data_IF_432821593879
#
_entry.id   IF_432821593879
#
_cell.length_a   1.000
_cell.length_b   1.000
_cell.length_c   1.000
_cell.angle_alpha   90.00
_cell.angle_beta   90.00
_cell.angle_gamma   90.00
#
_symmetry.space_group_name_H-M   'P 1'
#
loop_
_entity.id
_entity.type
_entity.pdbx_description
1 polymer ?
#
# COMPACT_ATOMS: atom_id res chain seq x y z
N UNK A 1 -15.90 -0.41 30.68
CA UNK A 1 -15.31 -0.22 29.24
C UNK A 1 -15.74 0.97 28.25
N UNK A 2 -15.40 1.69 28.20
CA UNK A 2 -15.40 2.62 27.46
C UNK A 2 -15.45 2.74 25.90
N UNK A 3 -16.05 2.89 25.43
CA UNK A 3 -15.96 2.87 23.76
C UNK A 3 -15.74 4.08 23.51
N UNK A 4 -14.40 4.87 23.02
CA UNK A 4 -14.15 6.32 22.62
C UNK A 4 -15.08 6.74 21.34
N UNK A 5 -15.60 7.43 21.74
CA UNK A 5 -16.48 8.19 20.24
C UNK A 5 -15.56 7.81 18.95
N UNK A 6 -16.43 7.75 17.57
CA UNK A 6 -15.65 7.42 16.54
C UNK A 6 -15.46 9.47 16.32
N UNK A 7 -13.79 9.38 16.11
CA UNK A 7 -13.16 10.49 16.05
C UNK A 7 -14.33 11.28 14.85
N UNK A 8 -13.84 12.48 14.49
CA UNK A 8 -14.45 13.06 13.27
C UNK A 8 -13.58 13.08 12.51
N UNK A 9 -14.07 13.52 10.98
CA UNK A 9 -12.68 13.15 10.25
C UNK A 9 -11.42 13.79 10.03
N UNK A 10 -11.33 15.35 10.70
CA UNK A 10 -10.33 15.80 10.88
C UNK A 10 -9.09 15.00 12.14
N UNK A 11 -9.83 14.75 12.85
CA UNK A 11 -9.27 13.72 14.14
C UNK A 11 -8.62 12.52 13.13
N UNK A 12 -9.51 11.81 12.18
CA UNK A 12 -9.14 10.67 11.94
C UNK A 12 -7.97 10.81 10.51
N UNK A 13 -8.00 11.88 9.95
CA UNK A 13 -6.78 12.73 9.03
C UNK A 13 -5.54 13.06 9.84
N UNK A 14 -5.30 13.53 11.02
CA UNK A 14 -4.08 13.71 11.90
C UNK A 14 -3.82 12.72 12.20
N UNK A 15 -4.84 11.56 12.99
CA UNK A 15 -4.23 10.53 13.42
C UNK A 15 -3.74 9.11 12.60
N UNK A 16 -4.39 9.40 11.36
CA UNK A 16 -3.79 8.47 10.21
C UNK A 16 -2.66 8.83 9.96
N UNK A 17 -2.01 9.92 9.21
CA UNK A 17 -0.92 10.81 8.80
C UNK A 17 0.22 10.10 9.78
N UNK A 18 -0.34 10.71 11.01
CA UNK A 18 1.05 10.37 12.43
C UNK A 18 1.15 8.72 12.51
N UNK A 19 0.00 7.93 12.31
CA UNK A 19 0.22 6.54 12.46
C UNK A 19 1.07 6.06 11.16
N UNK A 20 0.80 6.85 10.49
CA UNK A 20 1.56 6.24 8.51
C UNK A 20 3.07 6.94 9.06
N UNK A 21 3.20 7.94 9.35
CA UNK A 21 4.77 8.31 9.04
C UNK A 21 5.57 7.50 10.45
N UNK A 22 4.45 6.73 11.26
CA UNK A 22 5.78 6.10 11.81
C UNK A 22 6.02 4.80 11.24
N UNK A 23 4.85 4.22 10.95
CA UNK A 23 4.98 3.12 9.95
C UNK A 23 6.26 2.97 9.30
N UNK A 24 5.93 4.22 8.50
CA UNK A 24 6.91 4.29 7.45
C UNK A 24 8.50 4.07 7.77
N UNK A 25 8.36 5.33 8.77
CA UNK A 25 9.73 5.69 9.78
C UNK A 25 10.36 4.11 10.10
N UNK A 26 9.76 3.47 10.93
CA UNK A 26 9.67 2.11 11.13
C UNK A 26 10.23 1.18 10.59
N UNK A 27 9.60 1.10 8.96
CA UNK A 27 9.82 0.61 8.02
C UNK A 27 11.55 0.89 7.08
N UNK A 28 11.61 1.92 7.08
CA UNK A 28 12.68 2.50 6.16
C UNK A 28 14.03 1.97 7.23
N UNK A 29 13.88 2.70 8.14
CA UNK A 29 14.89 2.15 9.08
C UNK A 29 15.36 0.60 9.18
N UNK A 30 14.34 -0.36 9.64
CA UNK A 30 14.43 -1.98 9.43
C UNK A 30 14.63 -2.03 8.27
N UNK A 31 14.47 -1.35 6.89
CA UNK A 31 14.37 -1.73 5.29
C UNK A 31 16.08 -2.30 5.26
N UNK A 32 17.55 -1.23 5.75
CA UNK A 32 18.12 -1.28 4.98
C UNK A 32 19.04 -2.90 6.17
N UNK A 33 18.52 -3.53 7.03
CA UNK A 33 18.88 -4.98 7.29
C UNK A 33 18.31 -5.96 6.70
N UNK A 34 17.30 -5.84 5.65
CA UNK A 34 16.44 -7.20 4.82
C UNK A 34 17.63 -7.22 3.88
N UNK A 35 18.38 -8.54 4.08
CA UNK A 35 19.50 -9.33 3.04
C UNK A 35 18.79 -8.77 1.05
N UNK A 36 19.53 -8.44 0.42
CA UNK A 36 19.10 -8.58 -1.14
C UNK A 36 18.33 -9.99 -1.66
N UNK A 37 17.15 -9.47 -2.04
CA UNK A 37 16.48 -10.63 -2.66
C UNK A 37 15.52 -11.18 -1.83
N UNK A 38 15.11 -10.54 -0.43
CA UNK A 38 13.93 -10.87 0.65
C UNK A 38 13.32 -9.20 0.77
N UNK A 39 13.02 -8.48 -0.10
CA UNK A 39 12.45 -7.55 -0.45
C UNK A 39 11.85 -7.09 -1.84
N UNK A 40 10.97 -6.77 -2.46
CA UNK A 40 10.40 -6.36 -3.21
C UNK A 40 9.10 -5.45 -3.61
N UNK A 41 9.35 -4.29 -4.02
CA UNK A 41 8.64 -3.59 -3.59
C UNK A 41 7.95 -3.35 -5.07
N UNK A 42 6.62 -3.10 -4.80
CA UNK A 42 5.39 -2.84 -5.92
C UNK A 42 4.63 -1.70 -6.17
N UNK A 43 4.81 -0.71 -7.14
CA UNK A 43 3.79 0.47 -7.04
C UNK A 43 2.60 -0.31 -7.43
N UNK A 44 1.42 0.36 -6.67
CA UNK A 44 -0.11 0.23 -6.50
C UNK A 44 -0.41 -0.36 -8.35
N UNK A 45 0.28 1.11 -9.13
CA UNK A 45 -0.07 1.36 -10.47
C UNK A 45 0.77 -0.01 -11.73
N UNK A 46 1.73 -0.34 -11.08
CA UNK A 46 1.82 -1.04 -11.93
C UNK A 46 1.60 -2.60 -11.99
N UNK A 47 0.80 -3.19 -10.98
CA UNK A 47 0.39 -4.04 -10.05
C UNK A 47 -1.04 -4.03 -11.21
N UNK A 48 -1.81 -2.58 -11.35
CA UNK A 48 -2.85 -2.59 -11.32
C UNK A 48 -3.25 -3.16 -13.51
N UNK A 49 -1.83 -1.83 -13.83
CA UNK A 49 -1.68 -2.01 -15.22
C UNK A 49 -1.42 -3.49 -15.40
N UNK A 50 -0.57 -4.07 -15.09
CA UNK A 50 0.42 -5.28 -15.58
C UNK A 50 -0.07 -6.70 -13.95
N UNK A 51 -0.87 -7.27 -13.88
CA UNK A 51 -0.68 -7.99 -12.24
C UNK A 51 0.55 -9.73 -12.38
N UNK A 52 0.26 -9.93 -14.03
CA UNK A 52 1.18 -11.23 -14.40
C UNK A 52 2.29 -10.75 -14.54
N UNK A 53 2.49 -9.94 -15.12
CA UNK A 53 4.15 -9.65 -15.23
C UNK A 53 4.67 -9.10 -14.01
N UNK A 54 3.81 -8.22 -13.00
CA UNK A 54 4.50 -7.96 -11.53
C UNK A 54 4.64 -9.37 -10.80
N UNK A 55 3.64 -10.09 -10.78
CA UNK A 55 3.45 -11.00 -10.02
C UNK A 55 4.60 -12.29 -10.49
N UNK A 56 5.10 -12.40 -11.57
CA UNK A 56 6.31 -12.91 -11.93
C UNK A 56 7.44 -12.48 -11.51
N UNK A 57 7.07 -10.68 -11.59
CA UNK A 57 8.86 -10.17 -11.56
C UNK A 57 8.96 -10.71 -10.09
N UNK A 58 7.89 -11.20 -8.63
CA UNK A 58 7.79 -11.36 -7.47
C UNK A 58 8.66 -12.44 -7.27
N UNK A 59 7.60 -13.65 -7.82
CA UNK A 59 8.40 -14.90 -8.06
C UNK A 59 10.23 -15.21 -8.51
N UNK A 60 10.17 -14.44 -9.54
CA UNK A 60 11.47 -14.29 -9.90
C UNK A 60 12.88 -13.36 -8.68
N UNK A 61 12.09 -12.44 -8.31
CA UNK A 61 13.21 -11.34 -7.32
C UNK A 61 13.23 -12.73 -5.91
N UNK A 62 12.30 -12.74 -5.33
CA UNK A 62 12.43 -13.82 -4.38
C UNK A 62 12.61 -15.04 -4.38
N UNK A 63 12.94 -15.64 -5.94
CA UNK A 63 13.71 -16.72 -5.71
C UNK A 63 12.00 -18.00 -5.65
N UNK A 64 11.00 -17.42 -5.55
CA UNK A 64 9.67 -18.45 -5.17
C UNK A 64 9.78 -19.47 -6.29
N UNK A 65 9.69 -20.58 -6.07
CA UNK A 65 9.91 -21.93 -7.39
C UNK A 65 8.36 -21.95 -7.41
N UNK A 66 7.90 -22.76 -8.88
CA UNK A 66 6.59 -22.77 -9.11
C UNK A 66 5.25 -22.20 -9.63
N UNK A 67 6.17 -21.02 -10.76
CA UNK A 67 5.59 -19.76 -11.47
C UNK A 67 4.41 -20.70 -12.38
N UNK A 68 5.31 -21.85 -13.09
CA UNK A 68 4.71 -21.72 -14.62
C UNK A 68 3.31 -22.71 -13.82
N UNK A 69 3.17 -23.55 -12.51
CA UNK A 69 2.49 -23.97 -11.73
C UNK A 69 1.32 -23.54 -11.57
N UNK A 70 1.78 -22.04 -10.98
CA UNK A 70 0.69 -20.76 -10.19
C UNK A 70 0.16 -20.24 -11.68
N UNK A 71 0.72 -20.49 -12.46
CA UNK A 71 0.32 -19.31 -13.48
C UNK A 71 -0.90 -18.68 -13.77
N UNK A 72 -1.69 -19.81 -13.84
CA UNK A 72 -3.18 -20.27 -14.30
C UNK A 72 -3.74 -19.49 -13.78
N UNK A 73 -4.03 -20.07 -11.82
CA UNK A 73 -4.63 -19.80 -10.61
C UNK A 73 -4.30 -17.78 -10.99
N UNK A 74 -3.22 -17.24 -10.66
CA UNK A 74 -3.13 -16.20 -10.46
C UNK A 74 -3.78 -15.18 -12.01
N UNK A 75 -3.58 -15.84 -13.42
CA UNK A 75 -4.07 -15.28 -14.45
C UNK A 75 -6.11 -15.52 -14.57
N UNK A 76 -6.20 -16.28 -13.81
CA UNK A 76 -8.31 -16.68 -13.37
C UNK A 76 -8.23 -15.28 -12.45
N UNK A 77 -7.41 -14.92 -10.74
CA UNK A 77 -7.62 -14.32 -10.14
C UNK A 77 -7.41 -12.92 -10.61
N UNK A 78 -6.10 -12.82 -11.61
CA UNK A 78 -6.11 -11.05 -12.34
C UNK A 78 -7.41 -10.48 -12.56
N UNK A 79 -8.18 -11.24 -13.65
CA UNK A 79 -8.97 -10.95 -14.53
C UNK A 79 -10.00 -11.25 -13.90
N UNK A 80 -10.66 -11.56 -12.82
CA UNK A 80 -11.50 -11.57 -11.42
C UNK A 80 -11.28 -10.14 -10.76
N UNK A 81 -9.74 -9.64 -10.09
CA UNK A 81 -9.77 -8.47 -9.85
C UNK A 81 -10.17 -7.38 -10.94
N UNK A 82 -10.32 -7.66 -12.59
CA UNK A 82 -10.87 -6.34 -12.95
C UNK A 82 -11.78 -5.69 -12.90
N UNK A 83 -12.49 -6.57 -12.63
CA UNK A 83 -13.95 -5.45 -12.07
C UNK A 83 -14.53 -4.75 -11.13
N UNK A 84 -13.35 -5.58 -9.84
CA UNK A 84 -12.89 -4.86 -8.78
C UNK A 84 -12.89 -3.07 -8.92
N UNK A 85 -13.77 -2.16 -8.16
CA UNK A 85 -13.43 -0.67 -8.49
C UNK A 85 -13.31 -0.12 -6.76
N UNK A 86 -11.94 0.35 -6.34
CA UNK A 86 -12.03 0.91 -5.42
C UNK A 86 -12.78 2.10 -5.12
N UNK A 87 -13.90 2.13 -3.99
CA UNK A 87 -14.17 3.17 -3.77
C UNK A 87 -13.78 4.49 -3.56
N UNK A 88 -13.58 5.99 -3.76
CA UNK A 88 -12.46 6.69 -3.67
C UNK A 88 -13.12 7.24 -2.05
N UNK A 89 -12.13 7.42 -1.33
CA UNK A 89 -12.24 7.95 -0.21
C UNK A 89 -13.02 9.34 -0.09
N UNK A 90 -13.86 9.68 0.26
CA UNK A 90 -14.37 11.17 0.07
C UNK A 90 -14.25 11.72 1.64
N UNK A 91 -13.73 12.75 1.72
CA UNK A 91 -13.18 13.73 3.25
C UNK A 91 -14.32 15.03 2.45
N UNK A 92 -14.72 15.62 3.99
CA UNK A 92 -14.88 16.84 3.90
C UNK A 92 -13.90 17.63 3.77
N UNK A 93 -14.25 18.83 3.16
CA UNK A 93 -13.11 19.81 2.47
C UNK A 93 -12.15 20.53 3.63
N UNK A 94 -12.75 20.84 4.73
CA UNK A 94 -11.91 20.61 5.90
C UNK A 94 -10.52 19.83 6.04
N UNK A 95 -11.37 18.40 6.12
CA UNK A 95 -10.09 17.52 6.61
C UNK A 95 -9.51 17.00 5.47
N UNK A 96 -9.93 16.89 4.48
CA UNK A 96 -9.13 16.82 2.54
C UNK A 96 -8.09 18.21 2.77
N UNK A 97 -8.31 19.47 3.14
CA UNK A 97 -6.97 20.85 2.96
C UNK A 97 -6.50 20.34 4.26
N UNK A 98 -6.48 20.06 5.70
CA UNK A 98 -5.72 19.16 6.27
C UNK A 98 -4.88 18.11 6.27
N UNK A 99 -5.62 17.24 5.24
CA UNK A 99 -4.69 15.96 4.64
C UNK A 99 -3.49 16.27 3.83
N UNK A 100 -3.98 17.60 2.95
CA UNK A 100 -2.89 17.90 2.02
C UNK A 100 -1.84 18.59 2.80
N UNK A 101 -2.21 19.76 3.70
CA UNK A 101 -1.27 20.32 4.48
C UNK A 101 0.30 19.00 5.13
N UNK A 102 -0.51 18.13 5.93
CA UNK A 102 0.15 17.16 6.40
C UNK A 102 1.02 16.22 5.56
N UNK A 103 0.27 15.89 4.48
CA UNK A 103 1.83 15.56 3.43
C UNK A 103 2.20 16.03 3.07
N UNK A 104 1.95 17.61 2.64
CA UNK A 104 3.19 18.38 2.51
C UNK A 104 4.40 18.73 3.43
N UNK A 105 4.48 18.36 4.40
CA UNK A 105 5.40 19.08 5.68
C UNK A 105 5.74 17.53 5.93
N UNK A 106 5.29 16.36 4.98
CA UNK A 106 6.03 14.77 5.23
C UNK A 106 7.27 15.10 4.58
N UNK A 107 8.85 14.33 4.58
CA UNK A 107 9.61 13.84 3.80
C UNK A 107 9.14 13.05 3.23
N UNK A 108 9.45 13.19 1.27
CA UNK A 108 9.27 12.06 0.84
C UNK A 108 10.08 10.48 1.36
N UNK A 109 8.88 9.42 1.03
CA UNK A 109 9.17 8.70 1.54
C UNK A 109 10.00 7.29 -0.01
N UNK A 110 11.27 7.44 0.07
CA UNK A 110 11.95 6.47 -0.41
C UNK A 110 12.17 4.91 -0.97
#
# INVERSE_FOLDING_TARGET
MGFQAVPDQLQQVEETVAAHAELMGAFTAARAQIPPGRLVEVAYTDLVASPITTVERIYRNLGIAGWQQARAAIQARATQARSYRPSPVQLEAAAEQRLQELIAQQPPHS
#
